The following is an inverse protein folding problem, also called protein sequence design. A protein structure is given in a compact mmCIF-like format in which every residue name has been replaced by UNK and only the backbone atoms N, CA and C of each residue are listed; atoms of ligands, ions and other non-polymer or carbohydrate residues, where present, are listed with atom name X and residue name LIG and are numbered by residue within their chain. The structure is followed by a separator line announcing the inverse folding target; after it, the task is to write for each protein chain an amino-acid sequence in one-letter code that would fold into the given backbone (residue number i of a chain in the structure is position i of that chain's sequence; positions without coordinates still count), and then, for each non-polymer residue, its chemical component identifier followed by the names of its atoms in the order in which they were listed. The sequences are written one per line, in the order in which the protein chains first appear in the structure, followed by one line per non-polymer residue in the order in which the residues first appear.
data_IF_429904014607
#
_entry.id   IF_429904014607
#
_cell.length_a   1.000
_cell.length_b   1.000
_cell.length_c   1.000
_cell.angle_alpha   90.00
_cell.angle_beta   90.00
_cell.angle_gamma   90.00
#
_symmetry.space_group_name_H-M   'P 1'
#
loop_
_entity.id
_entity.type
_entity.pdbx_description
1 polymer ?
#
# COMPACT_ATOMS: atom_id res chain seq x y z
N UNK A 1 1.34 10.17 -0.03
CA UNK A 1 1.22 8.58 0.52
C UNK A 1 2.15 8.21 -0.44
N UNK A 2 1.93 8.71 -2.41
CA UNK A 2 3.02 7.84 -3.57
C UNK A 2 4.25 8.01 -3.31
N UNK A 3 4.74 9.44 -3.05
CA UNK A 3 6.27 9.55 -2.71
C UNK A 3 6.89 8.81 -1.72
N UNK A 4 6.15 8.90 -0.22
CA UNK A 4 6.61 7.88 0.73
C UNK A 4 6.59 6.81 0.45
N UNK A 5 6.18 6.04 -0.48
CA UNK A 5 6.18 4.25 -0.83
C UNK A 5 6.77 4.32 -1.96
N UNK A 6 7.98 5.18 -2.93
CA UNK A 6 9.04 4.89 -3.34
C UNK A 6 9.94 5.26 -2.76
N UNK A 7 10.34 6.50 -1.75
CA UNK A 7 11.66 6.97 -1.68
C UNK A 7 11.54 6.20 0.36
N UNK A 8 10.50 5.22 0.59
CA UNK A 8 10.70 4.33 2.30
C UNK A 8 11.32 3.35 1.95
N UNK A 9 11.24 2.57 0.79
CA UNK A 9 11.85 0.96 0.72
C UNK A 9 13.06 1.52 -0.32
N UNK A 10 13.90 2.06 -0.99
CA UNK A 10 14.65 2.47 -1.24
C UNK A 10 16.01 3.19 -0.30
N UNK A 11 15.40 4.01 0.75
CA UNK A 11 16.04 4.40 1.94
C UNK A 11 16.62 3.05 2.72
N UNK A 12 15.50 2.35 3.02
CA UNK A 12 15.69 1.27 3.62
C UNK A 12 16.04 0.11 3.07
N UNK A 13 16.22 -0.39 1.78
CA UNK A 13 17.12 -1.05 1.37
C UNK A 13 18.48 -0.74 1.42
N UNK A 14 19.10 0.49 0.84
CA UNK A 14 20.34 0.54 0.91
C UNK A 14 21.05 0.57 2.59
N UNK A 15 19.87 1.37 3.77
CA UNK A 15 20.59 1.35 4.76
C UNK A 15 20.74 -0.28 5.60
N UNK A 16 19.80 -0.64 5.24
CA UNK A 16 19.77 -2.28 5.38
C UNK A 16 20.89 -2.76 5.05
N UNK A 17 21.40 -2.60 3.65
CA UNK A 17 22.67 -3.50 3.44
C UNK A 17 23.47 -3.25 4.07
N UNK A 18 23.82 -2.03 4.49
CA UNK A 18 24.80 -1.61 5.74
C UNK A 18 24.50 -2.17 7.20
N UNK A 19 23.58 -2.12 7.56
CA UNK A 19 23.28 -3.21 8.60
C UNK A 19 21.88 -2.99 8.99
N UNK A 20 21.45 -4.45 9.47
CA UNK A 20 19.38 -5.05 9.23
C UNK A 20 18.90 -4.13 10.74
N UNK A 21 19.64 -2.76 11.37
CA UNK A 21 18.92 -2.26 12.40
C UNK A 21 18.94 -1.19 12.20
N UNK A 22 19.67 -0.51 10.77
CA UNK A 22 20.19 0.98 10.59
C UNK A 22 18.77 1.54 10.40
N UNK A 23 17.81 1.07 9.15
CA UNK A 23 17.14 1.61 9.21
C UNK A 23 15.65 1.81 10.40
N UNK A 24 15.89 1.13 10.94
CA UNK A 24 15.06 1.08 11.92
C UNK A 24 15.61 2.74 13.06
N UNK A 25 16.71 2.84 13.09
CA UNK A 25 17.14 3.61 14.12
C UNK A 25 17.00 5.34 12.85
N UNK A 26 17.29 5.11 11.95
CA UNK A 26 16.40 6.20 10.87
C UNK A 26 15.02 6.64 10.86
N UNK A 27 14.52 5.66 11.23
CA UNK A 27 12.71 5.63 10.75
C UNK A 27 12.22 6.22 12.36
N UNK A 28 13.28 5.80 13.33
CA UNK A 28 12.85 6.36 14.67
C UNK A 28 13.32 8.20 14.85
N UNK A 29 14.46 7.86 14.30
CA UNK A 29 15.05 9.71 14.00
C UNK A 29 14.10 10.36 13.62
N UNK A 30 13.89 10.31 12.09
CA UNK A 30 12.46 10.50 11.86
C UNK A 30 11.60 10.87 12.21
N UNK A 31 10.72 10.09 12.94
CA UNK A 31 9.54 9.69 13.70
C UNK A 31 9.59 10.99 14.76
N UNK A 32 10.49 10.76 15.63
CA UNK A 32 10.96 11.64 16.64
C UNK A 32 10.78 13.19 15.98
N UNK A 33 11.42 13.85 14.75
CA UNK A 33 11.71 14.71 14.23
C UNK A 33 10.17 15.24 13.80
N UNK A 34 9.21 14.43 13.22
CA UNK A 34 7.65 14.21 12.81
C UNK A 34 7.18 15.07 14.36
N UNK A 35 6.92 14.44 15.39
CA UNK A 35 6.68 14.44 16.55
C UNK A 35 6.78 15.66 16.47
N UNK A 36 8.13 16.15 17.14
CA UNK A 36 8.52 17.54 17.61
C UNK A 36 7.64 18.66 16.56
N UNK A 37 7.54 18.36 15.34
CA UNK A 37 7.07 19.54 14.21
C UNK A 37 6.01 19.38 14.71
N UNK A 38 5.20 18.49 14.82
CA UNK A 38 3.55 18.49 15.05
C UNK A 38 3.33 18.60 16.81
N UNK A 39 4.26 18.44 17.29
CA UNK A 39 4.11 19.36 18.92
C UNK A 39 4.33 20.89 19.11
N UNK A 40 5.51 21.07 18.27
CA UNK A 40 5.74 22.96 18.24
C UNK A 40 4.99 23.30 17.38
N UNK A 41 4.78 22.83 15.92
CA UNK A 41 4.41 23.91 15.30
C UNK A 41 3.13 23.51 14.78
N UNK A 42 2.59 22.77 14.58
CA UNK A 42 1.01 22.18 14.28
C UNK A 42 0.10 22.78 14.81
N UNK A 43 -0.25 23.94 14.04
CA UNK A 43 -1.60 24.63 15.39
C UNK A 43 -3.36 23.18 15.40
N UNK A 44 -3.68 23.29 16.70
CA UNK A 44 -4.79 22.35 16.49
C UNK A 44 -5.75 22.86 15.50
N UNK A 45 -6.43 21.63 14.31
CA UNK A 45 -7.10 21.72 13.57
C UNK A 45 -8.84 22.21 14.09
N UNK A 46 -8.63 20.98 15.26
CA UNK A 46 -10.16 20.41 15.51
C UNK A 46 -10.87 22.11 16.72
N UNK A 47 -11.54 23.22 16.12
CA UNK A 47 -12.10 24.34 16.68
C UNK A 47 -12.80 23.65 18.21
N UNK A 48 -12.51 24.99 19.33
CA UNK A 48 -13.15 24.24 20.30
C UNK A 48 -14.38 23.72 20.58
N UNK A 49 -15.19 24.94 19.42
CA UNK A 49 -16.51 24.77 19.38
C UNK A 49 -16.90 23.75 18.83
N UNK A 50 -16.28 22.89 17.73
CA UNK A 50 -16.52 21.15 17.45
C UNK A 50 -16.23 20.00 18.22
N UNK A 51 -15.15 20.23 19.55
CA UNK A 51 -14.92 19.27 20.03
C UNK A 51 -15.74 18.26 20.86
N UNK A 52 -16.43 17.34 20.65
CA UNK A 52 -17.09 16.39 21.10
C UNK A 52 -17.01 15.99 22.33
N UNK A 53 -17.45 15.59 23.27
CA UNK A 53 -16.39 15.01 24.81
C UNK A 53 -16.98 13.51 24.48
N UNK A 54 -15.50 13.21 25.19
CA UNK A 54 -15.23 11.51 24.81
C UNK A 54 -16.11 10.37 25.83
N UNK A 55 -16.76 9.57 25.16
CA UNK A 55 -17.58 8.83 25.21
C UNK A 55 -17.05 7.58 25.14
N UNK A 56 -16.75 6.35 26.20
CA UNK A 56 -16.38 4.98 25.77
C UNK A 56 -17.63 4.43 25.41
N UNK A 57 -18.82 4.71 25.63
CA UNK A 57 -19.85 3.81 24.97
C UNK A 57 -19.68 4.17 23.29
N UNK A 58 -19.33 5.10 22.79
CA UNK A 58 -19.13 5.69 21.71
C UNK A 58 -18.26 5.09 20.87
N UNK A 59 -17.06 4.51 20.86
CA UNK A 59 -16.23 3.91 21.11
C UNK A 59 -15.86 2.35 20.63
N UNK A 60 -16.93 1.52 20.49
CA UNK A 60 -17.53 0.21 20.20
C UNK A 60 -17.33 -0.43 19.10
N UNK A 61 -16.59 -0.99 18.98
CA UNK A 61 -16.61 -1.52 17.71
C UNK A 61 -17.50 -2.80 17.00
N UNK A 62 -17.99 -3.08 18.20
CA UNK A 62 -19.10 -4.27 17.59
C UNK A 62 -20.64 -3.28 17.15
N UNK A 63 -20.66 -1.96 17.69
CA UNK A 63 -21.82 -0.71 17.17
C UNK A 63 -21.53 -0.67 15.70
N UNK A 64 -20.55 -0.66 15.25
CA UNK A 64 -19.92 -0.18 13.58
C UNK A 64 -20.08 -1.60 13.07
N UNK A 65 -20.06 -2.91 13.73
CA UNK A 65 -20.71 -3.81 13.09
C UNK A 65 -22.60 -3.85 12.67
N UNK A 66 -23.19 -3.71 13.57
CA UNK A 66 -24.32 -3.49 13.77
C UNK A 66 -24.92 -2.36 12.79
N UNK A 67 -24.24 -1.31 12.68
CA UNK A 67 -24.40 -0.07 11.21
C UNK A 67 -24.47 -1.37 10.27
N UNK A 68 -23.45 -1.65 9.83
CA UNK A 68 -22.93 -2.69 8.99
C UNK A 68 -23.77 -3.32 8.28
N UNK A 69 -24.16 -4.65 9.07
CA UNK A 69 -25.57 -5.10 8.73
C UNK A 69 -27.08 -4.68 8.38
N UNK A 70 -27.04 -3.29 7.96
CA UNK A 70 -27.99 -2.64 7.80
C UNK A 70 -27.91 -2.60 6.11
N UNK A 71 -26.86 -2.70 5.75
CA UNK A 71 -26.38 -2.52 4.16
C UNK A 71 -25.87 -3.34 4.00
N UNK A 72 -26.51 -4.23 3.13
CA UNK A 72 -25.67 -5.81 2.45
C UNK A 72 -25.09 -5.25 1.30
N UNK A 73 -25.11 -3.81 0.81
CA UNK A 73 -24.15 -3.74 -0.17
C UNK A 73 -23.06 -3.41 0.51
N UNK A 74 -23.06 -2.71 1.31
CA UNK A 74 -21.41 -2.30 2.16
C UNK A 74 -20.70 -3.40 2.83
N UNK A 75 -22.05 -4.93 3.37
CA UNK A 75 -20.99 -5.98 3.33
C UNK A 75 -19.96 -6.30 2.91
N UNK A 76 -21.01 -6.48 1.35
CA UNK A 76 -20.58 -7.09 -0.11
C UNK A 76 -19.07 -6.24 -0.41
N UNK A 77 -19.66 -5.16 -0.38
CA UNK A 77 -18.14 -4.14 -0.26
C UNK A 77 -16.85 -4.43 0.88
N UNK A 78 -17.10 -4.27 1.69
CA UNK A 78 -16.33 -4.53 3.24
C UNK A 78 -15.21 -6.14 2.83
N UNK A 79 -16.25 -7.34 2.62
CA UNK A 79 -15.52 -8.14 2.43
C UNK A 79 -14.53 -8.69 1.17
N UNK A 80 -15.44 -7.92 -0.17
CA UNK A 80 -14.75 -7.77 -0.86
C UNK A 80 -13.11 -7.01 -0.62
N UNK A 81 -12.87 -5.69 -0.01
CA UNK A 81 -12.00 -5.12 0.45
C UNK A 81 -11.18 -5.84 1.21
N UNK A 82 -11.53 -6.87 2.48
CA UNK A 82 -11.01 -7.42 3.30
C UNK A 82 -9.79 -8.10 2.79
N UNK A 83 -10.45 -9.17 1.49
CA UNK A 83 -10.17 -10.49 0.97
C UNK A 83 -8.64 -9.53 0.10
N UNK A 84 -9.23 -8.35 -0.73
CA UNK A 84 -7.93 -7.45 -1.20
C UNK A 84 -6.78 -7.06 -0.15
N UNK A 85 -7.50 -6.37 0.98
CA UNK A 85 -6.32 -6.48 2.07
C UNK A 85 -5.13 -7.12 2.16
N UNK A 86 -5.91 -8.59 2.23
CA UNK A 86 -5.20 -9.49 2.80
C UNK A 86 -4.37 -10.17 1.57
N UNK A 87 -4.61 -10.01 0.33
CA UNK A 87 -3.93 -10.93 -0.28
C UNK A 87 -2.50 -9.75 -0.84
N UNK A 88 -2.69 -8.30 -0.69
CA UNK A 88 -1.93 -7.33 -0.85
C UNK A 88 -1.15 -7.66 0.45
N UNK A 89 -1.50 -7.06 1.22
CA UNK A 89 -0.47 -7.85 2.54
C UNK A 89 -0.18 -8.76 2.34
N UNK A 90 -0.17 -9.78 2.49
CA UNK A 90 0.57 -10.96 2.42
C UNK A 90 1.81 -11.03 0.97
N UNK A 91 1.39 -10.39 0.27
CA UNK A 91 2.84 -9.83 -0.86
C UNK A 91 3.74 -9.41 -0.61
N UNK A 92 2.92 -7.92 0.55
CA UNK A 92 4.07 -7.46 0.98
C UNK A 92 4.74 -7.46 2.04
N UNK A 93 4.44 -8.70 3.21
CA UNK A 93 5.06 -8.98 3.90
C UNK A 93 5.84 -10.15 3.75
N UNK A 94 6.10 -10.94 2.40
CA UNK A 94 6.58 -12.04 2.06
C UNK A 94 8.02 -11.38 1.01
N UNK A 95 7.31 -10.59 0.25
CA UNK A 95 8.05 -10.10 -0.93
C UNK A 95 9.60 -10.31 -0.49
N UNK A 96 10.51 -9.85 0.81
CA UNK A 96 11.62 -9.51 0.84
C UNK A 96 12.40 -10.87 0.81
N UNK A 97 11.75 -11.87 1.39
CA UNK A 97 12.20 -13.42 2.07
C UNK A 97 12.29 -14.23 0.18
N UNK A 98 10.84 -13.69 -0.21
CA UNK A 98 11.16 -14.37 -2.00
C UNK A 98 11.65 -14.21 -2.21
N UNK A 99 12.18 -12.44 -2.75
CA UNK A 99 13.36 -12.17 -3.53
C UNK A 99 14.71 -12.89 -3.34
N UNK A 100 14.79 -12.80 -2.19
CA UNK A 100 16.23 -13.27 -0.90
C UNK A 100 16.55 -14.11 -1.06
N UNK A 101 15.20 -15.01 -0.80
CA UNK A 101 15.13 -16.90 -1.28
C UNK A 101 15.67 -17.22 -2.76
N UNK A 102 14.68 -16.79 -3.65
CA UNK A 102 14.69 -16.76 -5.25
C UNK A 102 15.36 -16.66 -6.08
N UNK A 103 16.15 -14.99 -5.74
CA UNK A 103 16.75 -14.58 -6.74
C UNK A 103 18.45 -14.18 -5.81
N UNK A 104 18.49 -14.73 -4.74
CA UNK A 104 20.01 -14.01 -3.94
C UNK A 104 19.81 -12.60 -3.94
N UNK A 105 18.60 -11.44 -4.27
CA UNK A 105 18.56 -10.26 -4.07
C UNK A 105 19.39 -9.52 -2.42
N UNK A 106 20.43 -8.83 -2.65
CA UNK A 106 20.28 -7.76 -1.23
C UNK A 106 19.13 -6.89 -0.92
N UNK A 107 19.18 -6.68 0.16
CA UNK A 107 17.97 -5.79 0.82
C UNK A 107 18.21 -4.52 -0.27
N UNK A 108 19.29 -4.00 -0.82
CA UNK A 108 18.98 -2.92 -1.48
C UNK A 108 18.58 -3.32 -2.40
N UNK A 109 18.32 -4.21 -3.46
CA UNK A 109 17.76 -4.88 -4.51
C UNK A 109 16.17 -4.64 -4.14
N UNK A 110 16.01 -5.55 -2.85
CA UNK A 110 14.86 -5.54 -2.53
C UNK A 110 14.26 -4.10 -2.60
N UNK A 111 14.98 -2.89 -1.96
CA UNK A 111 14.16 -2.11 -1.69
C UNK A 111 14.12 -1.11 -3.11
N UNK A 112 14.97 -1.49 -3.92
CA UNK A 112 14.71 -1.00 -5.46
C UNK A 112 13.45 -1.18 -6.03
N UNK A 113 13.47 -2.77 -5.57
CA UNK A 113 12.02 -3.20 -6.21
C UNK A 113 10.71 -2.94 -5.92
N UNK A 114 10.83 -2.90 -4.46
CA UNK A 114 9.54 -2.02 -4.27
C UNK A 114 9.21 -0.57 -4.34
N UNK A 115 10.79 0.11 -4.59
CA UNK A 115 10.46 1.45 -5.21
C UNK A 115 10.22 1.53 -6.51
N UNK A 116 10.53 1.01 -7.36
CA UNK A 116 9.88 0.90 -9.36
C UNK A 116 8.66 0.03 -9.13
N UNK A 117 7.94 -0.57 -7.83
CA UNK A 117 6.45 -0.71 -7.26
C UNK A 117 5.91 0.59 -7.43
N UNK A 118 6.65 0.99 -6.56
CA UNK A 118 5.90 2.42 -5.83
C UNK A 118 5.39 3.38 -7.03
N UNK A 119 6.77 3.42 -7.94
CA UNK A 119 6.44 4.08 -9.28
C UNK A 119 5.63 3.69 -10.04
N UNK A 120 5.46 2.39 -10.52
CA UNK A 120 4.57 2.11 -11.56
C UNK A 120 3.08 2.18 -10.93
N UNK A 121 2.88 1.99 -8.95
CA UNK A 121 1.35 2.45 -9.19
C UNK A 121 0.80 4.07 -9.37
N UNK A 122 2.02 4.97 -8.75
CA UNK A 122 1.86 6.13 -9.35
C UNK A 122 1.73 6.60 -10.28
N UNK A 123 1.94 5.91 -11.48
CA UNK A 123 1.83 6.12 -12.71
C UNK A 123 0.86 5.66 -13.01
N UNK A 124 0.09 4.65 -13.16
CA UNK A 124 -1.32 3.96 -13.09
C UNK A 124 -2.55 4.59 -11.94
N UNK A 125 -2.16 5.76 -10.95
CA UNK A 125 -3.33 6.07 -10.45
C UNK A 125 -3.11 7.89 -10.89
N UNK A 126 -2.32 8.06 -11.07
CA UNK A 126 -2.06 9.33 -11.54
C UNK A 126 -2.44 9.38 -12.81
N UNK A 127 -2.54 8.83 -13.84
CA UNK A 127 -2.53 8.98 -15.34
C UNK A 127 -3.36 8.00 -15.94
N UNK A 128 -3.09 6.67 -15.65
CA UNK A 128 -4.11 5.77 -16.36
C UNK A 128 -5.67 5.95 -15.67
N UNK A 129 -5.47 5.33 -14.13
CA UNK A 129 -7.12 5.37 -13.72
C UNK A 129 -8.12 6.69 -14.51
N UNK A 130 -7.26 7.74 -14.53
CA UNK A 130 -8.44 9.11 -15.23
C UNK A 130 -9.05 8.76 -16.74
N UNK A 131 -7.91 7.97 -17.50
CA UNK A 131 -8.43 7.68 -18.44
C UNK A 131 -9.18 6.36 -19.16
N UNK A 132 -8.72 5.40 -17.90
CA UNK A 132 -9.63 4.13 -18.23
C UNK A 132 -10.51 4.12 -17.34
N UNK A 133 -11.03 4.79 -15.95
CA UNK A 133 -12.66 5.19 -15.57
C UNK A 133 -12.90 6.22 -16.89
N UNK A 134 -12.69 7.58 -17.57
CA UNK A 134 -14.02 8.14 -18.35
C UNK A 134 -13.71 6.48 -19.70
N UNK A 135 -13.26 6.16 -19.79
CA UNK A 135 -13.30 5.44 -21.25
C UNK A 135 -14.55 3.93 -21.33
N UNK A 136 -14.19 3.21 -19.99
CA UNK A 136 -14.99 2.35 -19.78
C UNK A 136 -16.03 2.07 -18.53
N UNK A 137 -15.87 3.08 -17.80
CA UNK A 137 -16.31 3.57 -16.70
C UNK A 137 -15.81 2.98 -15.28
N UNK A 138 -16.31 3.26 -14.09
CA UNK A 138 -15.96 2.94 -12.66
C UNK A 138 -15.89 1.28 -12.75
N UNK A 139 -17.13 0.69 -12.86
CA UNK A 139 -17.41 -0.76 -12.98
C UNK A 139 -16.67 -1.81 -13.48
N UNK A 140 -16.52 -1.80 -15.14
CA UNK A 140 -15.38 -2.04 -15.67
C UNK A 140 -14.02 -1.95 -15.40
N UNK A 141 -13.54 -0.60 -15.10
CA UNK A 141 -12.50 -0.78 -14.56
C UNK A 141 -11.76 -1.56 -13.32
N UNK A 142 -12.30 -1.55 -12.43
CA UNK A 142 -12.56 -2.41 -11.17
C UNK A 142 -12.17 -3.81 -11.70
N UNK A 143 -13.38 -4.57 -12.54
CA UNK A 143 -13.36 -5.78 -12.77
C UNK A 143 -11.94 -5.89 -13.56
N UNK A 144 -11.66 -4.98 -14.56
CA UNK A 144 -10.17 -5.32 -15.31
C UNK A 144 -8.90 -4.82 -14.31
N UNK A 145 -8.98 -4.05 -13.22
CA UNK A 145 -8.04 -4.05 -12.41
C UNK A 145 -7.80 -4.87 -11.96
N UNK A 146 -9.17 -5.63 -10.81
CA UNK A 146 -9.04 -7.15 -10.47
C UNK A 146 -8.50 -8.50 -11.42
N UNK A 147 -8.60 -8.24 -12.55
CA UNK A 147 -8.22 -9.19 -13.86
C UNK A 147 -6.72 -8.86 -13.92
N UNK A 148 -6.14 -7.72 -13.87
CA UNK A 148 -4.56 -7.44 -13.98
C UNK A 148 -4.02 -7.68 -12.68
N UNK A 149 -4.34 -7.85 -11.75
CA UNK A 149 -3.70 -7.84 -10.59
C UNK A 149 -3.98 -9.76 -10.45
N UNK A 150 -4.89 -10.02 -11.08
CA UNK A 150 -4.86 -11.75 -10.85
C UNK A 150 -3.68 -12.23 -11.66
N UNK A 151 -3.63 -11.74 -13.05
CA UNK A 151 -2.75 -12.44 -14.11
C UNK A 151 -1.54 -11.50 -13.19
N UNK A 152 -1.26 -10.33 -12.86
CA UNK A 152 0.59 -9.90 -12.03
C UNK A 152 0.78 -11.03 -11.02
N UNK A 153 0.13 -11.60 -10.40
CA UNK A 153 0.35 -12.23 -8.97
C UNK A 153 0.43 -13.93 -9.97
N UNK A 154 0.16 -13.81 -11.06
CA UNK A 154 0.28 -15.19 -11.89
C UNK A 154 1.48 -15.33 -12.18
N UNK A 155 1.64 -14.37 -12.42
CA UNK A 155 3.21 -14.01 -13.16
C UNK A 155 4.83 -13.80 -12.54
N UNK A 156 4.18 -13.20 -11.81
CA UNK A 156 5.10 -13.11 -10.18
C UNK A 156 5.50 -14.72 -10.08
N UNK A 157 4.98 -15.49 -9.42
CA UNK A 157 4.75 -17.00 -9.53
C UNK A 157 5.58 -17.74 -10.34
N UNK A 158 5.34 -17.40 -11.54
CA UNK A 158 6.20 -18.30 -12.84
C UNK A 158 7.61 -17.56 -12.69
N UNK A 159 8.37 -16.32 -12.44
CA UNK A 159 9.29 -15.60 -12.69
C UNK A 159 10.34 -16.44 -12.16
N UNK A 160 11.33 -16.93 -12.86
CA UNK A 160 12.37 -17.56 -12.56
C UNK A 160 13.91 -16.61 -12.84
N UNK A 161 13.97 -15.76 -12.82
CA UNK A 161 15.09 -14.60 -12.95
C UNK A 161 14.79 -13.01 -12.64
N UNK A 162 15.56 -12.47 -11.65
CA UNK A 162 15.36 -11.36 -10.95
C UNK A 162 14.45 -10.15 -11.62
N UNK A 163 15.08 -9.70 -13.09
CA UNK A 163 14.76 -9.21 -14.23
C UNK A 163 13.22 -9.25 -14.44
N UNK A 164 12.72 -10.28 -14.83
CA UNK A 164 11.63 -10.64 -15.02
C UNK A 164 10.60 -9.63 -13.80
N UNK A 165 11.09 -9.76 -12.86
CA UNK A 165 9.93 -9.15 -11.60
C UNK A 165 9.83 -7.91 -12.10
N UNK A 166 10.56 -7.22 -12.72
CA UNK A 166 10.70 -5.01 -13.31
C UNK A 166 9.58 -5.64 -14.35
N UNK A 167 9.49 -6.89 -15.19
CA UNK A 167 8.29 -6.69 -16.48
C UNK A 167 6.99 -6.93 -16.15
N UNK A 168 7.10 -7.97 -14.83
CA UNK A 168 5.60 -8.27 -14.56
C UNK A 168 5.05 -6.94 -13.35
N UNK A 169 6.03 -6.14 -13.00
CA UNK A 169 5.58 -5.51 -12.16
C UNK A 169 4.25 -4.39 -13.19
N UNK A 170 4.76 -3.96 -14.23
CA UNK A 170 3.73 -3.45 -14.69
C UNK A 170 2.00 -3.68 -14.93
N UNK A 171 1.68 -5.13 -15.25
CA UNK A 171 0.72 -5.96 -15.04
C UNK A 171 -0.14 -5.93 -13.88
N UNK A 172 1.12 -6.51 -13.18
CA UNK A 172 0.76 -5.91 -11.57
C UNK A 172 0.28 -4.59 -10.72
N UNK A 173 0.93 -3.17 -11.28
CA UNK A 173 0.77 -1.82 -10.90
C UNK A 173 -1.00 -1.60 -11.85
N UNK A 174 -0.98 -2.41 -12.93
CA UNK A 174 -2.62 -2.05 -13.41
C UNK A 174 -3.58 -2.40 -12.46
N UNK A 175 -3.23 -3.37 -11.42
CA UNK A 175 -4.51 -3.93 -10.93
C UNK A 175 -4.77 -2.47 -10.08
N UNK A 176 -4.02 -1.96 -9.64
CA UNK A 176 -4.26 -0.55 -8.82
C UNK A 176 -5.57 -0.08 -9.69
N UNK A 177 -6.08 0.32 -10.52
CA UNK A 177 -7.10 0.42 -11.18
C UNK A 177 -8.50 0.00 -10.09
N UNK A 178 -8.40 -1.17 -9.85
CA UNK A 178 -9.31 -1.75 -8.75
C UNK A 178 -9.20 -0.72 -7.24
N UNK A 179 -8.46 0.19 -7.14
CA UNK A 179 -8.39 1.02 -5.79
C UNK A 179 -8.99 2.10 -5.69
#
# INVERSE_FOLDING_TARGET
FGLGFIIGPVIGGILGDIGSRIPFFAAAGLALVNWLYGYFILPESLSKSNRRPFKLSRANPFGTFNQLKRHPLIIGLSVALFFTYIAHHATQSTWAYFTIERFGWSEAEVGYSLGFVGLMIVLVQGLIIRHAVKFMGQIKAVYVGLGFNMVGMLLIAFTTQGWMIYAVMFPYALGGLAG
#
